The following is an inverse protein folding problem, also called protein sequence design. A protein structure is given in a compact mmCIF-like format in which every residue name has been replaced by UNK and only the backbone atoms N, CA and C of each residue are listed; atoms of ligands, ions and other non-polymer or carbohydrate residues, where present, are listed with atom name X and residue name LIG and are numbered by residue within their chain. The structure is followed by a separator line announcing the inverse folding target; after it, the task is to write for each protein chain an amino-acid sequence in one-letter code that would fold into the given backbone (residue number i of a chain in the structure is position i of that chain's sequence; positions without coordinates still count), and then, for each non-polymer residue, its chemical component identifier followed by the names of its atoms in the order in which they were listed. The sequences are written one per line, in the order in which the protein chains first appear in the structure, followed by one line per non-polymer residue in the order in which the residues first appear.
data_IF_274167005637
#
_entry.id   IF_274167005637
#
_cell.length_a   1.000
_cell.length_b   1.000
_cell.length_c   1.000
_cell.angle_alpha   90.00
_cell.angle_beta   90.00
_cell.angle_gamma   90.00
#
_symmetry.space_group_name_H-M   'P 1'
#
loop_
_entity.id
_entity.type
_entity.pdbx_description
1 polymer ?
#
# COMPACT_ATOMS: atom_id res chain seq x y z
N UNK A 1 -6.15 55.14 -7.39
CA UNK A 1 -5.93 53.59 -7.66
C UNK A 1 -6.98 53.22 -6.26
N UNK A 2 -8.14 53.22 -6.38
CA UNK A 2 -9.24 52.43 -5.77
C UNK A 2 -9.22 51.89 -4.64
N UNK A 3 -9.08 51.60 -3.77
CA UNK A 3 -8.86 50.26 -3.28
C UNK A 3 -9.95 49.27 -3.16
N UNK A 4 -11.20 49.65 -3.85
CA UNK A 4 -12.27 48.42 -4.26
C UNK A 4 -11.40 47.45 -5.23
N UNK A 5 -10.53 47.93 -5.99
CA UNK A 5 -10.66 46.63 -6.88
C UNK A 5 -9.37 45.37 -6.49
N UNK A 6 -8.71 46.06 -5.38
CA UNK A 6 -7.89 44.94 -4.83
C UNK A 6 -9.11 44.07 -3.94
N UNK A 7 -10.35 44.24 -3.37
CA UNK A 7 -11.07 43.68 -2.64
C UNK A 7 -11.75 42.92 -3.64
N UNK A 8 -12.49 43.06 -4.82
CA UNK A 8 -12.75 42.47 -5.82
C UNK A 8 -11.34 41.27 -6.44
N UNK A 9 -10.67 41.93 -6.36
CA UNK A 9 -9.58 40.65 -7.15
C UNK A 9 -9.11 39.52 -6.18
N UNK A 10 -9.68 40.09 -4.70
CA UNK A 10 -9.62 38.60 -3.68
C UNK A 10 -10.53 38.26 -3.63
N UNK A 11 -11.87 38.68 -3.75
CA UNK A 11 -13.39 37.87 -4.07
C UNK A 11 -13.17 36.77 -5.01
N UNK A 12 -12.39 36.93 -6.30
CA UNK A 12 -12.63 36.38 -7.67
C UNK A 12 -11.78 35.41 -7.70
N UNK A 13 -10.44 35.65 -6.77
CA UNK A 13 -9.65 34.33 -6.23
C UNK A 13 -9.80 33.33 -5.49
N UNK A 14 -10.92 33.90 -4.99
CA UNK A 14 -11.10 32.64 -3.93
C UNK A 14 -12.00 30.96 -3.99
N UNK A 15 -12.55 30.95 -5.38
CA UNK A 15 -12.75 29.65 -5.54
C UNK A 15 -11.45 28.98 -6.12
N UNK A 16 -10.10 29.82 -6.27
CA UNK A 16 -8.80 28.92 -6.57
C UNK A 16 -7.94 28.85 -5.33
N UNK A 17 -8.71 28.99 -3.77
CA UNK A 17 -7.95 28.04 -2.65
C UNK A 17 -8.09 26.71 -3.18
N UNK A 18 -6.74 26.04 -3.24
CA UNK A 18 -6.33 24.69 -2.58
C UNK A 18 -7.71 24.36 -1.20
N UNK A 19 -8.75 23.44 -1.16
CA UNK A 19 -9.33 23.16 -0.33
C UNK A 19 -8.40 21.86 0.29
N UNK A 20 -8.92 22.23 1.80
CA UNK A 20 -8.37 21.09 2.22
C UNK A 20 -9.01 20.03 2.22
N UNK A 21 -8.34 18.74 1.96
CA UNK A 21 -8.89 17.64 1.43
C UNK A 21 -8.92 16.73 3.04
N UNK A 22 -9.57 15.71 2.95
CA UNK A 22 -10.39 14.98 4.62
C UNK A 22 -9.09 13.51 4.08
N UNK A 23 -8.09 13.17 5.00
CA UNK A 23 -7.90 11.65 4.92
C UNK A 23 -8.61 10.89 5.17
N UNK A 24 -8.47 9.62 4.85
CA UNK A 24 -9.15 8.57 5.30
C UNK A 24 -8.19 7.55 6.13
N UNK A 25 -8.93 7.92 7.67
CA UNK A 25 -8.18 6.79 8.16
C UNK A 25 -9.37 5.42 8.52
N UNK A 26 -8.83 4.52 8.67
CA UNK A 26 -8.66 3.08 8.26
C UNK A 26 -8.00 2.09 9.49
N UNK A 27 -8.71 1.15 10.17
CA UNK A 27 -8.60 0.62 11.39
C UNK A 27 -8.64 -0.35 11.12
N UNK A 28 -7.72 -1.62 11.13
CA UNK A 28 -7.50 -2.87 11.37
C UNK A 28 -7.10 -3.95 12.44
N UNK A 29 -8.06 -4.99 12.72
CA UNK A 29 -7.46 -5.44 13.74
C UNK A 29 -7.06 -6.70 13.29
N UNK A 30 -5.75 -7.37 13.78
CA UNK A 30 -4.68 -9.01 13.48
C UNK A 30 -4.76 -9.34 14.51
N UNK A 31 -5.27 -10.59 14.65
CA UNK A 31 -5.21 -11.63 15.12
C UNK A 31 -3.70 -12.39 14.72
N UNK A 32 -3.10 -12.96 16.12
CA UNK A 32 -1.58 -14.40 15.88
C UNK A 32 -2.65 -15.42 15.71
N UNK A 33 -2.26 -16.48 14.89
CA UNK A 33 -2.59 -17.79 14.77
C UNK A 33 -1.68 -18.83 14.57
N UNK A 34 -1.04 -19.47 15.07
CA UNK A 34 -0.47 -20.57 15.10
C UNK A 34 -0.06 -21.37 14.22
N UNK A 35 0.08 -21.23 12.96
CA UNK A 35 -0.30 -22.50 11.49
C UNK A 35 1.25 -23.39 11.23
N UNK A 36 0.57 -24.47 10.87
CA UNK A 36 1.20 -24.70 10.12
C UNK A 36 1.90 -24.88 8.44
N UNK A 37 3.21 -24.71 8.47
CA UNK A 37 3.62 -23.02 7.19
C UNK A 37 4.58 -24.01 6.13
N UNK A 38 3.68 -24.95 4.86
CA UNK A 38 4.42 -25.72 4.23
C UNK A 38 5.17 -24.53 3.03
N UNK A 39 6.59 -23.93 3.11
CA UNK A 39 7.14 -23.62 2.61
C UNK A 39 7.51 -23.82 0.48
N UNK A 40 6.96 -25.50 0.85
CA UNK A 40 7.23 -25.77 -0.68
C UNK A 40 6.32 -26.51 -0.83
N UNK A 41 4.85 -26.46 -0.82
CA UNK A 41 3.67 -26.78 -1.43
C UNK A 41 3.25 -27.91 -2.35
N UNK A 42 4.34 -27.53 -3.42
CA UNK A 42 4.53 -28.31 -5.06
C UNK A 42 5.14 -29.69 -4.30
N UNK A 43 6.15 -30.00 -3.41
CA UNK A 43 6.24 -30.94 -3.35
C UNK A 43 7.83 -31.31 -4.37
N UNK A 44 7.96 -30.23 -4.77
CA UNK A 44 9.23 -30.29 -6.12
C UNK A 44 9.77 -28.84 -6.21
N UNK A 45 11.12 -28.75 -6.59
CA UNK A 45 12.00 -27.61 -7.19
C UNK A 45 11.49 -27.30 -8.28
N UNK A 46 10.98 -25.94 -8.14
CA UNK A 46 9.83 -25.53 -9.60
C UNK A 46 10.94 -24.62 -10.94
N UNK A 47 12.15 -24.64 -10.80
CA UNK A 47 13.30 -24.17 -11.75
C UNK A 47 13.43 -25.54 -12.29
N UNK A 48 14.09 -26.68 -11.37
CA UNK A 48 14.34 -28.12 -12.16
C UNK A 48 13.44 -29.04 -12.00
N UNK A 49 12.39 -29.00 -11.95
CA UNK A 49 11.11 -30.02 -11.86
C UNK A 49 11.64 -31.26 -10.94
N UNK A 50 12.47 -31.42 -9.81
CA UNK A 50 12.63 -32.58 -9.39
C UNK A 50 12.29 -32.77 -8.04
N UNK A 51 11.97 -33.46 -7.75
CA UNK A 51 11.53 -34.06 -6.21
C UNK A 51 12.88 -33.14 -4.84
N UNK A 52 12.31 -32.77 -4.16
CA UNK A 52 12.74 -31.72 -2.94
C UNK A 52 14.11 -32.61 -2.30
N UNK A 53 13.87 -34.11 -2.04
CA UNK A 53 14.60 -34.71 -1.79
C UNK A 53 15.79 -35.03 -2.31
N UNK A 54 15.91 -35.03 -3.89
CA UNK A 54 17.13 -34.97 -4.88
C UNK A 54 17.64 -33.07 -4.88
N UNK A 55 17.18 -32.03 -4.34
CA UNK A 55 17.50 -31.16 -4.16
C UNK A 55 18.52 -30.38 -3.05
N UNK A 56 20.12 -30.21 -3.58
CA UNK A 56 20.93 -30.38 -2.55
C UNK A 56 20.75 -29.47 -2.01
N UNK A 57 20.15 -28.13 -2.28
CA UNK A 57 19.75 -26.57 -1.91
C UNK A 57 18.94 -26.55 -0.86
N UNK A 58 17.61 -28.09 -0.19
CA UNK A 58 16.72 -28.56 0.66
C UNK A 58 17.66 -28.71 2.19
N UNK A 59 18.08 -28.02 3.02
CA UNK A 59 18.83 -28.86 4.05
C UNK A 59 17.48 -28.90 4.65
N UNK A 60 17.23 -30.15 4.99
CA UNK A 60 16.60 -30.87 5.76
C UNK A 60 17.20 -30.53 7.78
#
# INVERSE_FOLDING_TARGET
MESGHLFWALLFMQPLWPQLTDGTTRVYYLGIQDVQWNYAPKGRNVITNQPLERDIYVKM
#
